data_IF_290366815941
#
_entry.id   IF_290366815941
#
_cell.length_a   1.000
_cell.length_b   1.000
_cell.length_c   1.000
_cell.angle_alpha   90.00
_cell.angle_beta   90.00
_cell.angle_gamma   90.00
#
_symmetry.space_group_name_H-M   'P 1'
#
loop_
_entity.id
_entity.type
_entity.pdbx_description
1 polymer ?
#
# COMPACT_ATOMS: atom_id res chain seq x y z
N UNK A 1 8.85 -15.52 2.83
CA UNK A 1 10.17 -15.19 1.79
C UNK A 1 10.13 -13.92 0.74
N UNK A 2 10.74 -13.23 1.24
CA UNK A 2 10.73 -11.83 0.44
C UNK A 2 11.06 -12.54 -1.04
N UNK A 3 10.95 -12.17 -2.22
CA UNK A 3 11.52 -12.46 -3.58
C UNK A 3 11.96 -11.23 -3.90
N UNK A 4 13.11 -11.02 -4.59
CA UNK A 4 13.79 -10.09 -5.23
C UNK A 4 13.27 -8.85 -6.19
N UNK A 5 13.33 -7.94 -6.83
CA UNK A 5 12.79 -7.91 -7.64
C UNK A 5 13.32 -8.29 -9.13
N UNK A 6 13.72 -8.54 -9.39
CA UNK A 6 14.65 -9.68 -10.74
C UNK A 6 14.71 -8.35 -11.91
N UNK A 7 13.82 -9.13 -12.69
CA UNK A 7 13.79 -8.23 -14.17
C UNK A 7 12.63 -7.26 -13.84
N UNK A 8 11.98 -7.40 -12.86
CA UNK A 8 11.00 -6.01 -13.37
C UNK A 8 10.84 -5.25 -12.86
N UNK A 9 12.14 -4.48 -12.36
CA UNK A 9 12.45 -3.14 -12.33
C UNK A 9 13.07 -2.85 -13.79
N UNK A 10 13.45 -3.49 -14.43
CA UNK A 10 13.87 -2.77 -15.88
C UNK A 10 12.74 -3.15 -16.87
N UNK A 11 11.55 -3.74 -16.50
CA UNK A 11 10.33 -3.48 -17.52
C UNK A 11 9.56 -2.21 -17.04
N UNK A 12 9.22 -2.27 -15.80
CA UNK A 12 8.70 -1.04 -15.33
C UNK A 12 9.14 0.10 -15.78
N UNK A 13 10.31 0.33 -15.78
CA UNK A 13 10.94 1.70 -16.09
C UNK A 13 10.86 1.75 -17.47
N UNK A 14 10.97 0.71 -18.72
CA UNK A 14 11.05 1.01 -20.17
C UNK A 14 9.43 0.96 -20.35
N UNK A 15 8.67 0.38 -19.65
CA UNK A 15 7.19 0.44 -20.45
C UNK A 15 6.40 1.72 -20.72
N UNK A 16 5.61 1.91 -21.16
CA UNK A 16 5.05 3.05 -21.62
C UNK A 16 3.83 3.32 -20.52
N UNK A 17 3.68 2.41 -19.89
CA UNK A 17 2.78 2.27 -19.16
C UNK A 17 3.02 1.00 -18.38
N UNK A 18 3.16 1.04 -16.46
CA UNK A 18 3.86 0.53 -16.01
C UNK A 18 2.26 0.20 -14.76
N UNK A 19 1.61 -1.20 -15.02
CA UNK A 19 0.25 -1.56 -14.20
C UNK A 19 0.72 -2.66 -13.43
N UNK A 20 0.38 -2.72 -12.00
CA UNK A 20 0.93 -3.49 -10.59
C UNK A 20 -0.57 -3.89 -10.08
N UNK A 21 -0.61 -5.47 -10.32
CA UNK A 21 -1.42 -6.23 -10.09
C UNK A 21 -1.32 -6.76 -9.11
N UNK A 22 -2.85 -6.81 -7.84
CA UNK A 22 -2.65 -7.51 -7.01
C UNK A 22 -4.33 -8.01 -6.21
N UNK A 23 -3.81 -8.76 -5.43
CA UNK A 23 -5.13 -8.91 -4.53
C UNK A 23 -5.56 -8.03 -3.40
N UNK A 24 -6.44 -7.61 -2.74
CA UNK A 24 -6.07 -6.38 -1.66
C UNK A 24 -6.51 -6.91 -0.52
N UNK A 25 -6.09 -8.93 -0.63
CA UNK A 25 -6.12 -9.17 0.95
C UNK A 25 -5.32 -10.81 0.41
N UNK A 26 -4.86 -11.51 1.34
CA UNK A 26 -4.56 -12.37 1.46
C UNK A 26 -4.32 -13.19 2.76
N UNK A 27 -3.97 -14.62 2.72
CA UNK A 27 -4.74 -15.64 4.07
C UNK A 27 -5.93 -15.26 4.57
N UNK A 28 -7.05 -15.45 3.71
CA UNK A 28 -8.43 -15.43 3.90
C UNK A 28 -8.65 -14.21 4.77
N UNK A 29 -7.68 -12.78 5.00
CA UNK A 29 -8.36 -12.10 4.88
C UNK A 29 -7.73 -10.85 6.52
N UNK A 30 -6.80 -11.90 6.61
CA UNK A 30 -5.46 -12.11 7.84
C UNK A 30 -4.36 -10.76 7.46
N UNK A 31 -4.27 -10.37 6.09
CA UNK A 31 -3.38 -9.39 5.34
C UNK A 31 -3.90 -8.67 4.37
N UNK A 32 -3.60 -7.49 4.57
CA UNK A 32 -3.89 -6.44 3.81
C UNK A 32 -2.56 -6.15 2.58
N UNK A 33 -2.85 -6.29 1.29
CA UNK A 33 -2.04 -6.45 0.73
C UNK A 33 -1.29 -4.69 0.39
N UNK A 34 -2.21 -3.50 0.89
CA UNK A 34 -1.69 -1.80 1.39
C UNK A 34 -2.20 -1.46 2.93
N UNK A 35 -1.01 -1.73 3.57
CA UNK A 35 -0.07 -1.04 4.61
C UNK A 35 -0.02 0.43 4.69
N UNK A 36 -0.02 0.98 6.04
CA UNK A 36 0.46 2.05 6.34
C UNK A 36 2.12 2.67 6.41
N UNK A 37 2.82 1.30 6.46
CA UNK A 37 4.56 1.51 5.79
C UNK A 37 4.72 -0.49 5.22
N UNK A 38 5.09 -0.59 4.49
CA UNK A 38 5.94 -1.60 3.77
C UNK A 38 6.81 -1.60 4.22
N UNK A 39 7.59 -3.07 4.89
CA UNK A 39 8.77 -3.32 5.65
C UNK A 39 10.16 -3.29 4.59
N UNK A 40 9.76 -3.46 3.42
CA UNK A 40 10.70 -3.40 1.85
C UNK A 40 10.54 -3.27 1.11
N UNK A 41 10.87 -2.44 0.42
CA UNK A 41 10.41 -1.86 -1.28
C UNK A 41 11.58 -2.53 -2.26
N UNK A 42 10.70 -2.92 -3.14
CA UNK A 42 11.54 -3.41 -4.31
C UNK A 42 11.45 -2.40 -5.37
N UNK A 43 9.82 -1.58 -5.49
CA UNK A 43 9.49 -0.71 -6.67
C UNK A 43 9.04 0.40 -5.86
N UNK A 44 9.78 1.46 -6.53
CA UNK A 44 9.47 2.80 -5.49
C UNK A 44 8.29 3.38 -6.33
N UNK A 45 7.59 4.68 -5.48
CA UNK A 45 6.80 5.40 -6.17
C UNK A 45 6.53 5.85 -8.02
N UNK A 46 7.81 5.85 -7.97
CA UNK A 46 8.09 6.70 -9.49
C UNK A 46 8.28 5.23 -10.65
N UNK A 47 8.32 3.89 -10.31
CA UNK A 47 8.34 3.05 -10.84
C UNK A 47 6.76 2.54 -11.29
N UNK A 48 5.54 2.80 -10.14
CA UNK A 48 4.16 2.57 -10.85
C UNK A 48 3.02 3.65 -11.25
N UNK A 49 2.82 3.13 -12.18
CA UNK A 49 1.76 4.13 -13.22
C UNK A 49 0.63 3.60 -12.32
N UNK A 50 0.13 2.52 -12.51
CA UNK A 50 -1.60 1.76 -12.39
C UNK A 50 -1.36 0.63 -11.36
N UNK A 51 -1.87 0.95 -10.50
CA UNK A 51 -2.48 -0.07 -9.50
C UNK A 51 -3.68 -0.65 -9.43
N UNK A 52 -3.88 -2.47 -9.53
CA UNK A 52 -5.29 -2.52 -9.29
C UNK A 52 -5.45 -3.94 -8.63
N UNK A 53 -6.44 -3.81 -8.10
CA UNK A 53 -6.80 -4.66 -7.24
C UNK A 53 -8.37 -5.19 -7.36
N UNK A 54 -8.68 -6.78 -7.32
CA UNK A 54 -10.59 -6.63 -7.57
C UNK A 54 -11.04 -5.63 -6.54
N UNK A 55 -11.18 -4.44 -5.89
CA UNK A 55 -11.70 -3.78 -5.70
C UNK A 55 -12.20 -2.61 -6.41
N UNK A 56 -10.80 -2.74 -7.41
CA UNK A 56 -10.65 -1.43 -8.62
C UNK A 56 -9.70 -0.51 -8.90
N UNK A 57 -9.18 -0.03 -9.31
CA UNK A 57 -8.22 0.58 -10.24
C UNK A 57 -7.65 1.96 -9.73
N UNK A 58 -6.24 2.30 -9.29
CA UNK A 58 -5.78 3.46 -9.25
C UNK A 58 -5.05 3.80 -9.85
N UNK A 59 -4.99 4.74 -10.81
CA UNK A 59 -4.10 5.55 -11.57
C UNK A 59 -3.72 6.75 -10.64
N UNK A 60 -2.37 6.72 -10.65
CA UNK A 60 -1.12 7.56 -9.79
C UNK A 60 -0.51 8.20 -10.34
N UNK A 61 -0.65 8.43 -11.84
CA UNK A 61 -0.07 9.06 -12.84
C UNK A 61 -0.31 11.10 -12.48
N UNK A 62 0.77 11.47 -12.33
CA UNK A 62 0.33 13.19 -12.15
C UNK A 62 0.30 13.11 -10.67
N UNK A 63 0.31 12.25 -9.79
CA UNK A 63 -0.03 12.89 -8.01
C UNK A 63 1.27 12.27 -7.61
N UNK A 64 0.79 13.92 -6.14
CA UNK A 64 1.50 13.86 -4.87
C UNK A 64 1.31 12.94 -4.51
N UNK A 65 2.31 12.37 -3.23
CA UNK A 65 1.99 10.96 -2.78
C UNK A 65 0.99 10.64 -1.88
N UNK A 66 0.59 12.35 -1.06
CA UNK A 66 -0.39 12.22 -0.44
C UNK A 66 -1.92 12.21 -1.00
N UNK A 67 -2.18 12.58 -2.52
CA UNK A 67 -3.22 12.12 -3.47
C UNK A 67 -2.71 11.08 -4.03
N UNK A 68 -1.84 9.76 -4.28
CA UNK A 68 -1.56 8.81 -4.50
C UNK A 68 -2.67 7.75 -3.59
N UNK A 69 -2.13 7.79 -2.25
CA UNK A 69 -2.62 7.67 -0.82
C UNK A 69 -3.99 7.12 -0.53
N UNK A 70 -4.63 8.51 -1.21
CA UNK A 70 -5.76 8.94 -1.23
C UNK A 70 -6.67 7.83 -2.27
N UNK A 71 -6.20 8.04 -3.34
CA UNK A 71 -6.92 7.36 -4.42
C UNK A 71 -6.64 5.66 -4.31
N UNK A 72 -5.71 5.13 -3.73
CA UNK A 72 -5.37 3.78 -3.63
C UNK A 72 -6.34 3.34 -2.18
N UNK A 73 -6.22 3.98 -1.49
CA UNK A 73 -7.40 3.63 -0.28
C UNK A 73 -8.34 3.60 -0.52
N UNK A 74 -9.25 4.56 -1.60
CA UNK A 74 -10.43 4.96 -1.89
C UNK A 74 -11.05 3.52 -3.13
N UNK A 75 -9.75 3.05 -3.73
CA UNK A 75 -10.26 2.04 -5.04
C UNK A 75 -9.69 0.84 -5.13
N UNK A 76 -8.38 0.38 -3.91
CA UNK A 76 -7.45 -0.51 -4.34
C UNK A 76 -7.73 -1.10 -3.07
N UNK A 77 -8.19 -1.20 -1.63
CA UNK A 77 -7.86 -1.25 -0.28
C UNK A 77 -8.87 -2.79 -0.38
N UNK A 78 -8.93 -3.54 0.64
CA UNK A 78 -10.32 -4.64 0.51
C UNK A 78 -11.39 -3.30 1.79
N UNK A 79 -12.36 -3.64 2.15
CA UNK A 79 -13.48 -2.83 3.34
C UNK A 79 -13.02 -3.05 4.60
N UNK A 80 -12.60 -4.00 4.75
CA UNK A 80 -12.28 -4.74 6.06
C UNK A 80 -11.03 -3.61 7.04
N UNK A 81 -10.45 -3.27 5.71
CA UNK A 81 -9.03 -2.62 6.29
C UNK A 81 -9.16 -1.25 5.57
N UNK A 82 -10.31 -0.40 4.94
CA UNK A 82 -10.23 1.11 4.64
C UNK A 82 -10.47 1.79 5.69
N UNK A 83 -11.13 1.77 6.47
CA UNK A 83 -11.23 2.65 7.75
C UNK A 83 -9.95 2.86 8.33
N UNK A 84 -9.39 1.54 8.91
CA UNK A 84 -8.51 1.52 9.87
C UNK A 84 -6.91 2.74 8.99
N UNK A 85 -7.23 2.14 7.36
CA UNK A 85 -5.88 2.39 6.92
C UNK A 85 -6.51 4.38 6.78
N UNK A 86 -7.43 4.98 6.14
CA UNK A 86 -8.15 6.33 6.20
C UNK A 86 -7.75 7.11 7.79
N UNK A 87 -8.03 6.28 8.50
CA UNK A 87 -8.10 6.78 10.11
C UNK A 87 -6.33 7.27 10.17
N UNK A 88 -5.38 5.92 9.87
CA UNK A 88 -4.04 6.35 10.27
C UNK A 88 -3.87 7.45 8.86
N UNK A 89 -4.12 7.35 7.96
CA UNK A 89 -4.01 8.11 6.88
C UNK A 89 -4.08 9.74 6.94
N UNK A 90 -5.16 10.38 8.03
CA UNK A 90 -5.83 11.22 8.21
C UNK A 90 -4.38 11.48 9.16
N UNK A 91 -4.52 10.76 10.38
CA UNK A 91 -3.56 11.43 11.44
C UNK A 91 -2.22 11.81 10.98
N UNK A 92 -1.68 10.95 10.15
CA UNK A 92 -0.32 11.31 9.63
C UNK A 92 -0.36 12.55 8.44
N UNK A 93 -1.55 12.80 7.90
CA UNK A 93 -1.49 14.21 7.36
C UNK A 93 -1.53 15.20 8.27
N UNK A 94 -2.29 14.73 9.33
CA UNK A 94 -2.46 16.02 10.23
C UNK A 94 -0.42 16.64 10.95
N UNK A 95 0.07 15.70 10.88
CA UNK A 95 1.44 15.61 11.26
C UNK A 95 2.42 16.64 10.38
N UNK A 96 1.54 16.89 9.21
CA UNK A 96 2.67 17.18 8.02
C UNK A 96 3.04 16.82 7.66
N UNK A 97 4.14 17.32 6.17
CA UNK A 97 5.14 16.86 5.53
C UNK A 97 4.77 16.45 4.12
N UNK A 98 5.53 15.90 3.44
CA UNK A 98 5.26 15.26 2.11
C UNK A 98 4.90 13.81 1.89
N UNK A 99 5.36 12.99 2.79
CA UNK A 99 4.91 11.11 2.99
C UNK A 99 4.74 11.54 4.53
N UNK A 100 3.91 11.63 4.92
CA UNK A 100 3.51 11.47 6.05
C UNK A 100 3.37 10.67 6.68
N UNK A 101 3.40 10.33 7.85
CA UNK A 101 3.68 8.88 8.53
C UNK A 101 3.87 9.04 10.18
N UNK A 102 3.23 7.98 10.98
CA UNK A 102 3.12 8.32 12.27
C UNK A 102 4.34 7.08 12.54
N UNK A 103 5.73 7.14 13.50
CA UNK A 103 6.71 6.30 12.91
C UNK A 103 6.38 5.05 14.06
N UNK A 104 5.63 5.76 15.26
CA UNK A 104 5.47 4.70 15.79
C UNK A 104 4.23 3.45 15.69
N UNK A 105 3.18 3.78 14.78
CA UNK A 105 2.44 3.18 14.55
C UNK A 105 2.52 2.04 13.24
N UNK A 106 3.40 3.01 12.01
CA UNK A 106 3.63 2.54 10.70
C UNK A 106 3.96 1.33 10.22
N UNK A 107 4.54 0.73 11.76
CA UNK A 107 4.74 -0.90 11.36
C UNK A 107 3.76 -1.89 12.10
N UNK A 108 2.82 -1.00 12.97
CA UNK A 108 1.91 -2.05 14.33
C UNK A 108 1.08 -2.93 13.47
N UNK A 109 0.59 -3.16 12.35
CA UNK A 109 0.16 -3.94 11.68
C UNK A 109 0.88 -5.40 11.31
N UNK A 110 2.13 -5.25 10.89
CA UNK A 110 3.22 -5.90 11.07
C UNK A 110 3.40 -6.91 11.95
N UNK A 111 3.63 -6.14 13.31
CA UNK A 111 3.91 -6.12 14.51
C UNK A 111 2.77 -7.42 15.09
N UNK A 112 1.35 -6.97 14.88
CA UNK A 112 0.02 -7.66 14.67
C UNK A 112 0.31 -8.98 14.05
N UNK A 113 0.18 -8.72 12.77
CA UNK A 113 0.83 -9.84 11.87
C UNK A 113 1.89 -11.86 13.05
N UNK A 114 2.39 -10.94 13.25
CA UNK A 114 3.75 -11.74 13.91
C UNK A 114 3.36 -12.25 15.24
N UNK A 115 2.43 -11.59 16.02
CA UNK A 115 1.94 -11.65 17.67
C UNK A 115 0.84 -12.23 17.26
N UNK A 116 -0.29 -12.49 16.42
CA UNK A 116 -1.37 -12.77 16.63
C UNK A 116 -1.90 -13.61 15.03
N UNK A 117 -1.21 -13.86 13.82
CA UNK A 117 -1.86 -14.15 12.89
C UNK A 117 -2.51 -13.27 12.13
N UNK A 118 -2.78 -12.27 12.76
CA UNK A 118 -3.74 -10.84 11.64
C UNK A 118 -3.38 -10.00 12.13
N UNK A 119 -3.30 -8.60 11.05
CA UNK A 119 -3.33 -7.57 10.76
C UNK A 119 -3.87 -6.65 11.86
N UNK A 120 -4.90 -6.83 11.66
CA UNK A 120 -6.01 -6.29 12.52
C UNK A 120 -6.94 -6.79 13.01
N UNK A 121 -7.05 -6.87 14.63
CA UNK A 121 -7.66 -7.07 15.82
C UNK A 121 -9.37 -7.24 14.86
N UNK A 122 -9.97 -8.73 15.13
CA UNK A 122 -11.74 -8.62 14.40
C UNK A 122 -12.48 -8.62 15.53
#
# INVERSE_FOLDING_TARGET
MMNGIGGSGDFARNAHLAIFVTKSIAKGGAISSVVPMVSHVDHTEHDVDILVTEQGLADLRGLAPRERARVIIDNCVHPDYRDALNEYFAAACARGGHTPHILREALAWHMNLEETGRMLAV
#
